data_IF_629233003654
#
_entry.id   IF_629233003654
#
_cell.length_a   1.000
_cell.length_b   1.000
_cell.length_c   1.000
_cell.angle_alpha   90.00
_cell.angle_beta   90.00
_cell.angle_gamma   90.00
#
_symmetry.space_group_name_H-M   'P 1'
#
loop_
_entity.id
_entity.type
_entity.pdbx_description
1 polymer ?
#
# COMPACT_ATOMS: atom_id res chain seq x y z
N UNK A 1 -19.43 16.16 -18.59
CA UNK A 1 -18.39 16.00 -19.26
C UNK A 1 -17.85 14.55 -19.19
N UNK A 2 -17.75 13.82 -17.93
CA UNK A 2 -17.59 12.82 -17.60
C UNK A 2 -18.63 11.64 -18.01
N UNK A 3 -19.40 11.68 -17.68
CA UNK A 3 -20.63 11.22 -18.05
C UNK A 3 -21.05 10.40 -19.00
N UNK A 4 -20.57 11.49 -20.48
CA UNK A 4 -21.01 10.88 -21.55
C UNK A 4 -20.11 10.62 -22.30
N UNK A 5 -18.96 9.57 -21.71
CA UNK A 5 -18.35 8.87 -22.01
C UNK A 5 -18.50 7.72 -22.26
N UNK A 6 -19.93 7.52 -21.38
CA UNK A 6 -20.86 5.80 -21.22
C UNK A 6 -21.21 4.93 -22.07
N UNK A 7 -21.30 6.24 -23.62
CA UNK A 7 -21.50 5.88 -24.95
C UNK A 7 -20.93 5.03 -26.36
N UNK A 8 -19.84 5.03 -25.64
CA UNK A 8 -18.63 4.51 -26.94
C UNK A 8 -18.15 2.75 -26.03
N UNK A 9 -17.90 2.17 -26.57
CA UNK A 9 -17.79 0.92 -26.14
C UNK A 9 -16.36 1.19 -25.61
N UNK A 10 -16.23 1.04 -24.56
CA UNK A 10 -15.03 1.13 -23.44
C UNK A 10 -13.53 0.69 -23.97
N UNK A 11 -13.47 -0.37 -24.45
CA UNK A 11 -12.00 -1.30 -25.11
C UNK A 11 -12.01 -0.51 -26.12
N UNK A 12 -12.55 -0.33 -27.01
CA UNK A 12 -12.20 0.39 -28.41
C UNK A 12 -11.74 2.10 -28.20
N UNK A 13 -12.59 2.26 -26.96
CA UNK A 13 -12.06 4.34 -26.82
C UNK A 13 -10.58 4.20 -25.99
N UNK A 14 -10.63 2.98 -24.86
CA UNK A 14 -9.38 3.12 -23.67
C UNK A 14 -7.76 2.61 -25.10
N UNK A 15 -8.23 1.60 -25.52
CA UNK A 15 -7.12 0.93 -26.32
C UNK A 15 -6.98 2.30 -27.42
N UNK A 16 -7.57 3.43 -28.19
CA UNK A 16 -7.22 4.10 -29.02
C UNK A 16 -6.82 5.73 -28.24
N UNK A 17 -7.03 5.98 -27.22
CA UNK A 17 -7.02 7.21 -26.41
C UNK A 17 -5.89 6.75 -25.95
N UNK A 18 -5.37 5.67 -24.87
CA UNK A 18 -4.30 5.26 -24.36
C UNK A 18 -2.74 5.04 -25.57
N UNK A 19 -3.05 4.56 -26.72
CA UNK A 19 -1.93 3.86 -27.55
C UNK A 19 -1.62 4.95 -28.49
N UNK A 20 -1.89 6.34 -28.51
CA UNK A 20 -1.21 7.41 -29.11
C UNK A 20 -1.86 7.41 -30.60
N UNK A 21 -3.17 6.80 -31.01
CA UNK A 21 -3.49 5.98 -31.98
C UNK A 21 -4.84 7.47 -32.21
N UNK A 22 -5.12 8.77 -32.88
CA UNK A 22 -6.22 9.50 -32.52
C UNK A 22 -7.29 8.60 -33.88
N UNK A 23 -8.41 8.11 -33.29
CA UNK A 23 -8.87 7.30 -34.12
C UNK A 23 -9.66 7.59 -35.50
N UNK A 24 -9.03 8.09 -36.54
CA UNK A 24 -9.25 8.46 -37.79
C UNK A 24 -9.94 7.22 -38.57
N UNK A 25 -9.60 6.49 -38.22
CA UNK A 25 -11.22 4.96 -38.74
C UNK A 25 -12.14 4.84 -37.90
N UNK A 26 -12.41 5.20 -36.67
CA UNK A 26 -13.88 5.53 -35.83
C UNK A 26 -14.41 6.42 -36.23
N UNK A 27 -13.70 7.87 -36.32
CA UNK A 27 -14.44 9.30 -36.86
C UNK A 27 -15.26 8.68 -37.92
N UNK A 28 -14.78 8.06 -38.86
CA UNK A 28 -15.18 8.14 -40.12
C UNK A 28 -16.53 6.86 -40.47
N UNK A 29 -16.13 6.02 -39.37
CA UNK A 29 -17.55 4.60 -39.00
C UNK A 29 -18.49 4.85 -38.15
N UNK A 30 -18.53 5.95 -37.41
CA UNK A 30 -20.00 5.75 -36.55
C UNK A 30 -20.20 7.69 -36.77
N UNK A 31 -21.84 7.62 -37.24
CA UNK A 31 -22.47 8.72 -37.27
C UNK A 31 -23.32 8.69 -35.75
N UNK A 32 -23.28 9.59 -35.09
CA UNK A 32 -23.83 9.30 -33.60
C UNK A 32 -23.07 9.68 -32.41
N UNK A 33 -21.80 10.21 -32.97
CA UNK A 33 -20.61 11.23 -31.92
C UNK A 33 -21.72 12.59 -31.22
N UNK A 34 -21.80 13.00 -29.63
CA UNK A 34 -21.53 14.18 -29.58
C UNK A 34 -21.17 15.21 -29.91
N UNK A 35 -21.23 16.35 -29.33
CA UNK A 35 -19.46 17.13 -29.23
C UNK A 35 -18.84 17.40 -28.23
N UNK A 36 -19.08 16.77 -27.51
CA UNK A 36 -18.69 16.38 -26.39
C UNK A 36 -17.46 15.58 -26.73
N UNK A 37 -17.85 14.32 -27.42
CA UNK A 37 -17.14 13.27 -27.68
C UNK A 37 -16.07 13.67 -28.88
N UNK A 38 -17.07 14.21 -29.75
CA UNK A 38 -15.84 14.69 -31.09
C UNK A 38 -14.62 15.70 -30.22
N UNK A 39 -14.87 16.42 -29.48
CA UNK A 39 -13.82 17.25 -28.98
C UNK A 39 -12.68 16.42 -28.23
N UNK A 40 -13.67 15.66 -27.43
CA UNK A 40 -12.58 14.83 -26.62
C UNK A 40 -11.44 13.92 -27.49
N UNK A 41 -11.92 13.16 -28.54
CA UNK A 41 -11.13 12.68 -29.79
C UNK A 41 -10.54 13.21 -30.23
N UNK A 42 -10.67 14.29 -30.58
CA UNK A 42 -10.01 15.40 -31.46
C UNK A 42 -8.80 15.83 -30.71
N UNK A 43 -9.26 15.96 -29.70
CA UNK A 43 -8.27 17.05 -28.66
C UNK A 43 -7.31 15.55 -27.70
N UNK A 44 -7.92 14.71 -28.73
CA UNK A 44 -7.28 13.39 -27.35
C UNK A 44 -5.85 12.99 -26.70
N UNK A 45 -4.61 13.99 -27.32
CA UNK A 45 -3.50 14.07 -26.89
C UNK A 45 -3.58 14.83 -25.76
N UNK A 46 -4.16 16.26 -25.85
CA UNK A 46 -4.62 16.84 -24.26
C UNK A 46 -5.41 16.13 -22.95
N UNK A 47 -6.46 15.40 -23.25
CA UNK A 47 -7.09 14.73 -22.41
C UNK A 47 -6.41 13.36 -22.02
N UNK A 48 -5.37 12.71 -23.10
CA UNK A 48 -4.39 11.96 -22.08
C UNK A 48 -3.48 12.67 -21.50
N UNK A 49 -2.99 13.67 -21.63
CA UNK A 49 -1.96 13.71 -20.76
C UNK A 49 -2.79 14.42 -19.79
N UNK A 50 -3.50 15.49 -19.77
CA UNK A 50 -4.38 15.39 -18.51
C UNK A 50 -5.04 14.42 -17.28
N UNK A 51 -5.33 13.24 -18.08
CA UNK A 51 -5.73 11.67 -17.22
C UNK A 51 -4.24 11.77 -16.71
N UNK A 52 -3.26 11.47 -16.98
CA UNK A 52 -2.29 11.00 -17.09
C UNK A 52 -1.52 11.71 -15.92
N UNK A 53 -1.51 13.46 -15.68
CA UNK A 53 -1.44 14.39 -14.64
C UNK A 53 -2.23 13.90 -13.55
N UNK A 54 -3.86 13.88 -13.81
CA UNK A 54 -4.80 13.55 -12.62
C UNK A 54 -4.09 12.24 -12.35
N UNK A 55 -3.74 10.97 -12.71
CA UNK A 55 -3.21 9.73 -11.98
C UNK A 55 -2.05 9.42 -11.39
N UNK A 56 -0.59 10.64 -11.97
CA UNK A 56 0.24 10.71 -11.16
C UNK A 56 -0.02 11.79 -9.63
N UNK A 57 -0.92 12.51 -9.90
CA UNK A 57 -1.50 13.40 -8.12
C UNK A 57 -2.05 12.10 -7.63
N UNK A 58 -2.94 11.76 -7.90
CA UNK A 58 -3.73 10.67 -7.12
C UNK A 58 -2.48 9.84 -6.61
N UNK A 59 -1.90 9.27 -7.68
CA UNK A 59 -0.74 7.90 -6.84
C UNK A 59 -0.14 9.67 -5.92
N UNK A 60 0.69 10.30 -6.01
CA UNK A 60 1.56 10.60 -4.99
C UNK A 60 1.07 11.72 -4.05
N UNK A 61 -0.62 12.17 -3.93
CA UNK A 61 -0.87 12.70 -2.63
C UNK A 61 -1.46 11.53 -2.12
N UNK A 62 -2.25 10.12 -2.19
CA UNK A 62 -3.21 9.86 -2.28
C UNK A 62 -2.09 8.22 -1.53
N UNK A 63 -2.03 7.58 -2.61
CA UNK A 63 -1.67 6.09 -2.93
C UNK A 63 -0.21 5.95 -2.69
N UNK A 64 0.22 6.88 -3.03
CA UNK A 64 1.87 6.44 -2.28
C UNK A 64 1.90 6.03 -1.03
N UNK A 65 1.21 7.50 -0.24
CA UNK A 65 1.56 7.08 1.19
C UNK A 65 0.43 5.75 1.57
N UNK A 66 -0.04 5.48 1.53
CA UNK A 66 -1.17 4.26 1.81
C UNK A 66 -0.27 3.13 1.40
N UNK A 67 0.16 2.96 -0.04
CA UNK A 67 1.07 1.80 -0.32
C UNK A 67 2.09 1.31 0.40
N UNK A 68 3.26 2.39 1.41
CA UNK A 68 4.11 2.68 2.07
C UNK A 68 3.67 2.21 3.65
N UNK A 69 2.46 2.14 3.51
CA UNK A 69 2.02 1.87 5.00
C UNK A 69 1.37 0.29 4.87
N UNK A 70 0.87 -0.28 4.13
CA UNK A 70 0.79 -1.55 3.48
C UNK A 70 1.17 -2.50 3.13
N UNK A 71 1.77 -2.30 2.26
CA UNK A 71 3.21 -2.68 1.70
C UNK A 71 3.89 -3.82 2.78
N UNK A 72 4.47 -3.18 4.00
CA UNK A 72 5.44 -3.39 4.65
C UNK A 72 4.48 -5.44 5.27
N UNK A 73 2.95 -4.58 5.41
CA UNK A 73 2.05 -5.46 5.88
C UNK A 73 1.75 -6.79 5.13
N UNK A 74 1.85 -6.62 4.30
CA UNK A 74 1.45 -7.69 3.09
C UNK A 74 2.60 -8.31 3.26
N UNK A 75 4.08 -8.10 2.84
CA UNK A 75 5.35 -8.47 2.75
C UNK A 75 4.95 -9.46 3.81
N UNK A 76 4.82 -8.98 5.49
CA UNK A 76 5.07 -9.75 6.90
C UNK A 76 4.32 -10.95 6.46
N UNK A 77 2.36 -10.62 5.88
CA UNK A 77 1.55 -11.43 5.90
C UNK A 77 2.12 -12.77 4.83
N UNK A 78 2.35 -12.60 3.42
CA UNK A 78 3.49 -13.33 2.52
C UNK A 78 4.42 -14.55 3.29
N UNK A 79 5.18 -13.55 3.71
CA UNK A 79 6.57 -14.34 4.19
C UNK A 79 5.92 -15.58 5.22
N UNK A 80 4.67 -14.76 6.12
CA UNK A 80 3.89 -15.98 7.48
C UNK A 80 3.40 -17.43 6.63
N UNK A 81 2.57 -16.63 5.56
CA UNK A 81 1.71 -17.60 4.63
C UNK A 81 2.69 -18.40 3.79
N UNK A 82 3.88 -18.16 3.55
CA UNK A 82 4.77 -19.58 2.78
C UNK A 82 5.28 -19.77 3.82
N UNK A 83 5.71 -19.64 4.76
CA UNK A 83 6.09 -20.57 5.93
C UNK A 83 5.03 -21.66 6.74
N UNK A 84 3.98 -21.30 6.67
CA UNK A 84 2.52 -22.28 6.80
C UNK A 84 2.93 -23.37 5.40
N UNK A 85 1.96 -22.63 4.35
CA UNK A 85 2.53 -23.52 2.96
C UNK A 85 3.98 -24.37 2.98
N UNK A 86 5.14 -24.04 3.78
CA UNK A 86 5.92 -24.91 3.40
C UNK A 86 6.23 -25.79 4.28
N UNK A 87 5.13 -26.00 5.69
CA UNK A 87 4.98 -27.09 6.44
C UNK A 87 3.87 -27.84 6.29
N UNK A 88 2.82 -27.10 5.86
CA UNK A 88 1.53 -28.12 4.94
C UNK A 88 1.47 -28.49 3.86
N UNK A 89 2.31 -28.02 2.65
CA UNK A 89 2.30 -28.71 1.14
C UNK A 89 1.42 -28.27 0.90
N UNK A 90 1.41 -27.39 -0.32
CA UNK A 90 0.48 -26.96 -1.74
C UNK A 90 -0.48 -27.48 -1.42
N UNK A 91 -1.33 -28.27 -1.38
CA UNK A 91 -2.42 -28.90 -1.67
C UNK A 91 -3.19 -28.46 -0.51
N UNK A 92 -2.82 -28.95 0.30
CA UNK A 92 -3.31 -28.62 1.85
C UNK A 92 -3.32 -26.71 1.90
N UNK A 93 -2.51 -26.61 1.81
CA UNK A 93 -2.16 -24.84 1.69
C UNK A 93 -3.34 -23.86 0.97
N UNK A 94 -3.88 -24.51 -0.65
CA UNK A 94 -4.55 -23.97 -1.29
C UNK A 94 -5.84 -24.19 -0.49
N UNK A 95 -6.39 -25.12 -0.26
CA UNK A 95 -8.08 -25.37 0.63
C UNK A 95 -8.08 -24.21 1.85
N UNK A 96 -6.76 -23.93 1.98
CA UNK A 96 -6.82 -23.08 3.65
C UNK A 96 -7.35 -21.58 2.70
N UNK A 97 -7.20 -21.06 1.70
CA UNK A 97 -7.42 -19.84 0.73
C UNK A 97 -9.12 -19.40 0.73
N UNK A 98 -10.14 -20.65 0.86
CA UNK A 98 -11.34 -20.23 1.03
C UNK A 98 -11.83 -21.49 0.69
N UNK A 99 -12.98 -21.56 1.90
CA UNK A 99 -13.79 -22.64 1.87
C UNK A 99 -14.83 -23.35 1.12
N UNK A 100 -15.02 -22.77 -0.51
CA UNK A 100 -14.86 -23.07 -1.80
C UNK A 100 -13.97 -23.50 -2.40
N UNK A 101 -13.24 -23.89 -2.35
CA UNK A 101 -12.05 -24.94 -3.04
C UNK A 101 -11.87 -26.31 -3.01
N UNK A 102 -12.58 -26.87 -3.92
CA UNK A 102 -11.82 -28.46 -3.64
C UNK A 102 -10.62 -28.92 -4.21
N UNK A 103 -10.56 -29.99 -3.84
CA UNK A 103 -9.09 -30.30 -4.89
C UNK A 103 -9.56 -31.52 -4.96
N UNK A 104 -9.63 -32.41 -6.35
CA UNK A 104 -9.83 -33.64 -6.54
C UNK A 104 -8.59 -34.32 -7.72
N UNK A 105 -8.38 -35.41 -7.51
CA UNK A 105 -7.07 -36.45 -8.45
C UNK A 105 -6.68 -35.79 -9.26
N UNK A 106 -7.76 -34.88 -10.19
CA UNK A 106 -7.13 -34.15 -11.45
C UNK A 106 -7.33 -32.67 -11.66
N UNK A 107 -7.94 -31.90 -10.94
CA UNK A 107 -8.59 -30.47 -10.83
C UNK A 107 -8.49 -30.12 -9.43
N UNK A 108 -8.63 -28.36 -9.59
CA UNK A 108 -9.36 -27.81 -8.54
C UNK A 108 -10.93 -27.69 -9.22
N UNK A 109 -11.72 -27.66 -8.10
CA UNK A 109 -13.20 -27.66 -8.58
C UNK A 109 -13.22 -26.27 -7.52
N UNK A 110 -13.88 -25.56 -7.82
CA UNK A 110 -14.08 -24.20 -7.07
C UNK A 110 -15.63 -23.97 -7.32
N UNK A 111 -16.31 -23.69 -5.92
CA UNK A 111 -17.93 -23.72 -5.97
C UNK A 111 -18.43 -22.34 -6.27
N UNK A 112 -18.45 -22.17 -7.19
CA UNK A 112 -19.02 -20.66 -8.01
C UNK A 112 -20.92 -20.74 -7.98
N UNK A 113 -21.15 -19.65 -8.73
CA UNK A 113 -22.50 -19.70 -8.71
C UNK A 113 -22.90 -20.92 -9.45
N UNK A 114 -22.00 -21.09 -10.35
CA UNK A 114 -21.50 -22.67 -11.85
C UNK A 114 -20.37 -22.94 -11.19
N UNK A 115 -19.86 -24.49 -10.52
CA UNK A 115 -18.46 -24.52 -10.60
C UNK A 115 -17.28 -24.52 -11.60
N UNK A 116 -16.37 -23.97 -11.42
CA UNK A 116 -15.50 -23.43 -11.88
C UNK A 116 -14.23 -24.49 -11.89
N UNK A 117 -14.18 -25.51 -12.89
CA UNK A 117 -13.42 -26.77 -12.92
C UNK A 117 -11.95 -26.00 -13.29
N UNK A 118 -10.90 -26.44 -12.78
CA UNK A 118 -9.45 -26.23 -13.43
C UNK A 118 -8.68 -27.53 -13.67
N UNK A 119 -8.87 -28.35 -14.41
CA UNK A 119 -7.52 -29.31 -15.00
C UNK A 119 -6.30 -29.31 -14.40
N UNK A 120 -5.84 -30.29 -13.78
CA UNK A 120 -4.26 -30.24 -13.86
C UNK A 120 -3.50 -30.51 -15.13
N UNK A 121 -4.07 -31.21 -16.23
CA UNK A 121 -3.85 -30.96 -17.38
C UNK A 121 -3.31 -29.86 -17.99
N UNK A 122 -2.51 -29.71 -18.88
CA UNK A 122 -1.82 -28.52 -18.94
C UNK A 122 -1.81 -26.95 -18.20
N UNK A 123 -1.85 -27.27 -16.72
CA UNK A 123 -1.51 -26.29 -15.83
C UNK A 123 0.16 -26.53 -15.90
N UNK A 124 0.77 -25.07 -16.21
CA UNK A 124 2.26 -25.32 -16.02
C UNK A 124 2.73 -24.15 -14.87
N UNK A 125 1.27 -23.57 -14.39
CA UNK A 125 1.89 -22.77 -13.25
C UNK A 125 0.71 -22.09 -12.21
N UNK A 126 0.87 -22.27 -10.69
CA UNK A 126 0.09 -22.01 -9.65
C UNK A 126 0.47 -20.45 -9.38
N UNK A 127 -0.35 -19.01 -9.30
CA UNK A 127 0.43 -17.99 -8.57
C UNK A 127 -0.41 -17.66 -7.28
N UNK A 128 0.23 -17.43 -6.14
CA UNK A 128 -1.33 -16.77 -5.03
C UNK A 128 -0.59 -15.71 -4.86
N UNK A 129 -1.55 -14.71 -5.15
CA UNK A 129 -1.46 -13.68 -5.05
C UNK A 129 -1.95 -12.92 -3.38
N UNK A 130 -1.60 -12.19 -2.81
CA UNK A 130 -1.78 -11.70 -1.37
C UNK A 130 -2.77 -10.35 -1.48
N UNK A 131 -3.76 -10.13 -1.71
CA UNK A 131 -4.78 -8.86 -1.23
C UNK A 131 -5.13 -8.45 -0.08
N UNK A 132 -5.44 -6.92 0.07
CA UNK A 132 -6.60 -6.50 1.49
C UNK A 132 -7.83 -6.56 1.07
N UNK A 133 -7.75 -6.66 -0.39
CA UNK A 133 -9.13 -5.86 -1.08
C UNK A 133 -9.98 -7.05 -1.83
N UNK A 134 -10.14 -8.16 -0.60
CA UNK A 134 -10.62 -9.13 -0.78
C UNK A 134 -11.81 -9.43 0.43
N UNK A 135 -13.08 -9.28 0.07
CA UNK A 135 -14.60 -10.16 0.71
C UNK A 135 -15.23 -9.86 0.38
N UNK A 136 -16.32 -11.07 0.45
CA UNK A 136 -15.88 -12.17 0.47
C UNK A 136 -15.86 -13.60 -0.30
N UNK A 137 -15.23 -12.84 -1.70
CA UNK A 137 -15.68 -13.43 -2.74
C UNK A 137 -14.27 -14.42 -3.14
N UNK A 138 -14.42 -15.28 -3.64
CA UNK A 138 -13.56 -16.31 -4.37
C UNK A 138 -13.33 -15.74 -5.69
N UNK A 139 -12.11 -15.16 -5.56
CA UNK A 139 -11.30 -14.87 -6.54
C UNK A 139 -10.03 -15.29 -7.69
N UNK A 140 -10.80 -15.83 -8.64
CA UNK A 140 -9.82 -16.70 -9.22
C UNK A 140 -9.33 -16.02 -10.50
N UNK A 141 -8.47 -16.53 -11.63
CA UNK A 141 -8.44 -16.65 -12.70
C UNK A 141 -7.73 -17.58 -13.48
N UNK A 142 -7.59 -17.85 -14.59
CA UNK A 142 -7.17 -18.55 -15.79
C UNK A 142 -6.64 -17.92 -16.95
N UNK A 143 -5.35 -18.31 -16.96
CA UNK A 143 -4.37 -17.62 -18.06
C UNK A 143 -3.54 -18.40 -18.85
N UNK A 144 -3.37 -19.06 -19.75
CA UNK A 144 -2.21 -19.51 -20.62
C UNK A 144 -1.50 -20.81 -19.98
N UNK A 145 -2.39 -21.61 -18.92
CA UNK A 145 -1.99 -22.50 -18.34
C UNK A 145 -1.40 -22.24 -16.85
N UNK A 146 -2.05 -20.63 -16.37
CA UNK A 146 -1.74 -20.11 -14.90
C UNK A 146 -3.16 -20.15 -14.47
N UNK A 147 -2.77 -20.74 -13.02
CA UNK A 147 -4.12 -20.69 -12.10
C UNK A 147 -3.21 -19.57 -11.30
N UNK A 148 -4.55 -18.42 -11.19
CA UNK A 148 -4.28 -17.59 -9.94
C UNK A 148 -5.24 -17.60 -9.12
N UNK A 149 -4.70 -17.64 -7.41
CA UNK A 149 -5.36 -17.89 -6.33
C UNK A 149 -5.66 -16.33 -5.55
N UNK A 150 -6.35 -15.79 -4.59
CA UNK A 150 -6.14 -14.38 -4.31
C UNK A 150 -6.36 -14.89 -2.52
N UNK A 151 -5.32 -14.73 -2.17
CA UNK A 151 -5.28 -15.02 -0.34
C UNK A 151 -5.55 -13.48 0.16
N UNK A 152 -6.35 -13.55 1.38
CA UNK A 152 -6.72 -12.75 1.66
C UNK A 152 -5.52 -12.11 2.50
N UNK A 153 -5.45 -10.85 2.70
CA UNK A 153 -3.92 -10.32 4.00
C UNK A 153 -4.94 -10.00 4.75
N UNK A 154 -4.57 -10.75 6.32
CA UNK A 154 -5.67 -9.96 7.15
C UNK A 154 -4.50 -8.79 8.01
N UNK A 155 -4.46 -7.15 7.37
CA UNK A 155 -4.11 -6.92 7.62
C UNK A 155 -4.10 -5.74 9.42
N UNK A 156 -5.21 -6.52 9.34
CA UNK A 156 -5.53 -6.21 11.24
C UNK A 156 -5.48 -7.33 11.82
N UNK A 157 -4.55 -7.97 12.62
CA UNK A 157 -4.74 -8.95 13.99
C UNK A 157 -5.50 -7.93 15.07
N UNK A 158 -6.39 -8.63 15.06
CA UNK A 158 -6.93 -8.19 16.88
C UNK A 158 -6.35 -8.53 18.16
N UNK A 159 -5.39 -7.81 18.49
CA UNK A 159 -4.14 -7.39 19.72
C UNK A 159 -4.98 -6.76 20.40
N UNK A 160 -5.95 -7.30 21.60
CA UNK A 160 -6.71 -5.89 22.50
C UNK A 160 -5.52 -5.74 23.72
N UNK A 161 -4.14 -5.96 23.56
CA UNK A 161 -2.84 -5.91 24.24
C UNK A 161 -2.45 -4.38 23.36
N UNK A 162 -1.97 -2.91 24.01
CA UNK A 162 -1.31 -2.23 23.85
C UNK A 162 -0.16 -2.37 22.76
N UNK A 163 0.21 -1.89 21.68
CA UNK A 163 1.91 -2.41 20.91
C UNK A 163 2.52 -1.66 21.36
N UNK A 164 3.60 -2.36 21.94
CA UNK A 164 4.73 -2.45 22.83
C UNK A 164 5.65 -0.82 22.06
N UNK A 165 5.14 -0.45 20.74
CA UNK A 165 6.30 0.59 19.69
C UNK A 165 5.40 1.44 19.79
N UNK A 166 4.14 1.30 20.22
CA UNK A 166 3.14 2.46 20.22
C UNK A 166 2.92 3.22 21.97
N UNK A 167 3.11 2.13 22.59
CA UNK A 167 3.25 2.89 23.74
C UNK A 167 4.62 3.28 24.37
N UNK A 168 6.25 3.16 23.78
CA UNK A 168 6.92 3.20 24.06
C UNK A 168 7.43 4.52 23.10
N UNK A 169 6.60 5.28 21.66
CA UNK A 169 6.73 5.94 20.99
C UNK A 169 5.44 7.34 21.84
N UNK A 170 4.25 7.03 21.99
CA UNK A 170 3.59 8.02 23.04
C UNK A 170 4.31 8.17 24.54
N UNK A 171 5.05 7.32 24.92
CA UNK A 171 5.55 8.05 26.86
C UNK A 171 7.31 8.72 26.09
N UNK A 172 7.44 8.90 25.05
CA UNK A 172 8.36 9.58 24.35
C UNK A 172 8.21 10.80 24.25
N UNK A 173 6.86 10.96 23.35
CA UNK A 173 6.18 12.27 23.26
C UNK A 173 5.89 13.12 23.80
N UNK A 174 4.89 12.21 25.03
CA UNK A 174 4.50 12.32 26.03
C UNK A 174 4.97 13.70 27.31
N UNK A 175 5.88 14.43 26.92
CA UNK A 175 6.70 15.50 27.52
C UNK A 175 6.75 16.75 26.80
N UNK A 176 6.54 17.62 27.20
CA UNK A 176 6.51 18.87 26.74
C UNK A 176 8.20 19.63 26.57
N UNK A 177 9.36 19.09 27.32
CA UNK A 177 10.29 19.21 26.59
C UNK A 177 10.66 18.44 25.62
N UNK A 178 10.63 17.19 25.37
CA UNK A 178 10.69 16.59 24.14
C UNK A 178 9.69 16.70 22.98
N UNK A 179 8.43 17.11 23.45
CA UNK A 179 7.97 17.70 22.24
C UNK A 179 9.02 19.03 21.62
N UNK A 180 9.47 20.28 22.52
CA UNK A 180 10.54 21.13 22.37
C UNK A 180 11.28 20.84 21.54
N UNK A 181 12.28 19.78 21.94
CA UNK A 181 13.39 18.87 21.01
C UNK A 181 12.92 18.48 19.99
N UNK A 182 12.10 17.87 19.56
CA UNK A 182 11.35 17.30 18.92
C UNK A 182 11.35 18.11 17.30
N UNK A 183 10.80 19.60 17.87
CA UNK A 183 9.74 20.23 16.84
C UNK A 183 11.43 21.57 16.58
N UNK A 184 12.79 21.39 17.36
CA UNK A 184 13.72 21.82 17.32
C UNK A 184 14.30 21.13 15.75
N UNK A 185 14.43 19.56 16.05
CA UNK A 185 15.34 18.96 15.01
C UNK A 185 14.42 18.83 14.13
N UNK A 186 13.16 18.95 13.77
CA UNK A 186 12.84 18.76 12.63
C UNK A 186 12.90 20.35 11.54
N UNK A 187 13.43 21.30 12.11
CA UNK A 187 13.79 22.17 11.40
C UNK A 187 15.08 21.92 10.61
N UNK A 188 16.18 20.92 11.39
CA UNK A 188 17.28 20.16 10.57
C UNK A 188 17.87 20.01 11.89
N UNK A 189 19.61 19.49 11.51
CA UNK A 189 20.08 18.29 12.32
C UNK A 189 20.57 19.24 13.84
N UNK A 190 20.55 18.37 15.12
CA UNK A 190 20.44 19.37 16.05
C UNK A 190 21.65 18.88 17.27
N UNK A 191 22.91 19.32 17.58
CA UNK A 191 23.25 18.71 18.85
C UNK A 191 22.94 18.95 19.79
N UNK A 192 23.46 18.35 20.93
CA UNK A 192 22.64 18.38 22.59
C UNK A 192 23.29 20.08 22.79
N UNK A 193 24.84 20.15 22.58
CA UNK A 193 24.66 21.92 22.75
C UNK A 193 24.01 22.93 22.39
N UNK A 194 23.51 22.85 21.08
CA UNK A 194 22.75 23.87 20.48
C UNK A 194 21.04 23.77 21.08
N UNK A 195 20.64 22.13 21.56
CA UNK A 195 19.20 22.46 21.77
C UNK A 195 19.36 22.67 23.58
N UNK A 196 20.30 22.54 24.16
CA UNK A 196 20.38 22.95 25.43
C UNK A 196 20.50 24.56 25.87
N UNK A 197 21.20 24.81 24.76
CA UNK A 197 21.25 26.86 24.71
C UNK A 197 19.90 26.96 24.41
N UNK A 198 18.91 26.83 23.03
CA UNK A 198 17.97 26.74 22.57
C UNK A 198 16.58 27.00 23.39
N UNK A 199 16.87 25.89 24.37
CA UNK A 199 15.61 25.30 25.66
C UNK A 199 15.90 26.26 26.91
N UNK A 200 17.26 26.86 27.01
CA UNK A 200 17.90 26.84 27.78
C UNK A 200 17.85 25.33 29.20
N UNK A 201 18.38 25.07 29.29
CA UNK A 201 18.33 23.95 29.60
C UNK A 201 19.95 23.25 30.05
N UNK A 202 20.36 22.39 30.90
CA UNK A 202 21.39 22.00 30.86
C UNK A 202 21.63 20.94 29.91
N UNK A 203 23.11 20.40 29.50
CA UNK A 203 23.06 19.40 27.96
C UNK A 203 23.15 18.35 29.14
N UNK A 204 22.87 17.74 30.52
CA UNK A 204 22.77 16.75 30.74
C UNK A 204 21.47 16.28 31.36
N UNK A 205 20.52 17.69 31.32
CA UNK A 205 18.93 17.28 31.36
C UNK A 205 18.84 16.89 29.90
N UNK A 206 19.25 17.63 28.59
CA UNK A 206 18.88 17.29 27.22
C UNK A 206 19.44 15.86 26.96
N UNK A 207 20.47 15.54 27.52
CA UNK A 207 21.30 14.11 26.89
C UNK A 207 19.81 13.29 27.74
N UNK A 208 19.50 13.39 29.18
CA UNK A 208 18.55 12.19 29.39
C UNK A 208 17.39 12.17 28.57
N UNK A 209 16.54 13.57 28.12
CA UNK A 209 15.46 13.74 27.35
C UNK A 209 15.65 12.58 25.80
N UNK A 210 17.33 13.29 25.02
CA UNK A 210 17.50 12.61 23.41
C UNK A 210 17.76 10.91 24.13
N UNK A 211 18.07 10.53 25.20
CA UNK A 211 18.57 9.25 25.64
C UNK A 211 16.83 8.45 25.04
N UNK A 212 16.12 8.67 25.67
CA UNK A 212 14.59 8.45 25.76
C UNK A 212 14.26 8.51 24.23
N UNK A 213 14.26 9.56 24.10
CA UNK A 213 13.81 9.25 22.51
C UNK A 213 14.54 8.53 21.37
N UNK A 214 15.38 8.30 21.64
CA UNK A 214 16.89 7.13 20.66
C UNK A 214 15.94 5.84 21.24
N UNK A 215 15.80 5.72 22.85
CA UNK A 215 15.51 4.42 22.71
C UNK A 215 14.09 4.24 22.12
N UNK A 216 12.76 4.67 22.05
CA UNK A 216 11.95 4.93 21.14
C UNK A 216 12.01 4.85 19.87
N UNK A 217 12.88 5.12 19.27
CA UNK A 217 13.48 4.80 17.26
C UNK A 217 13.34 6.47 17.29
N UNK A 218 12.26 7.81 18.24
CA UNK A 218 12.44 8.51 17.57
C UNK A 218 13.31 9.71 16.65
N UNK A 219 14.57 8.98 17.05
CA UNK A 219 15.77 9.70 16.68
C UNK A 219 17.40 9.06 16.55
N UNK A 220 17.84 9.21 15.42
CA UNK A 220 19.11 8.33 15.01
C UNK A 220 19.97 9.43 15.15
N UNK A 221 21.30 8.85 15.35
CA UNK A 221 22.40 9.65 15.69
C UNK A 221 23.13 9.65 14.75
N UNK A 222 23.81 10.82 14.37
CA UNK A 222 24.99 10.83 12.98
C UNK A 222 26.02 11.91 13.48
N UNK A 223 27.33 10.94 13.70
CA UNK A 223 28.74 11.24 14.32
C UNK A 223 29.38 12.79 12.71
N UNK A 224 29.33 14.15 12.68
CA UNK A 224 29.93 14.70 12.25
C UNK A 224 31.03 15.44 12.42
N UNK A 225 32.77 15.01 12.07
CA UNK A 225 33.77 15.72 13.12
C UNK A 225 33.45 15.26 14.21
N UNK A 226 33.48 16.71 15.13
CA UNK A 226 33.91 16.23 16.56
C UNK A 226 32.67 16.33 17.27
N UNK A 227 31.44 16.50 16.21
CA UNK A 227 30.11 16.64 16.63
C UNK A 227 29.18 15.40 16.77
N UNK A 228 28.11 15.36 17.81
CA UNK A 228 26.85 14.45 17.29
C UNK A 228 25.73 15.27 17.20
N UNK A 229 25.03 14.79 15.83
CA UNK A 229 23.84 15.66 15.33
C UNK A 229 23.07 14.48 15.53
N UNK A 230 21.23 14.85 15.99
CA UNK A 230 20.42 14.24 16.00
C UNK A 230 19.49 14.41 14.76
N UNK A 231 18.91 13.59 14.72
CA UNK A 231 17.75 13.71 13.24
C UNK A 231 16.82 12.76 13.52
N UNK A 232 15.49 13.62 12.81
CA UNK A 232 13.95 12.57 13.36
C UNK A 232 14.21 11.19 12.52
N UNK A 233 14.00 10.37 12.87
CA UNK A 233 13.18 9.19 12.31
C UNK A 233 11.84 9.29 11.58
N UNK A 234 11.64 9.99 10.15
CA UNK A 234 10.56 10.18 9.87
C UNK A 234 9.86 9.31 9.80
N UNK A 235 9.65 7.98 9.62
CA UNK A 235 8.81 6.71 9.59
C UNK A 235 8.40 6.58 10.71
N UNK A 236 8.83 6.79 11.76
CA UNK A 236 8.31 6.54 13.10
C UNK A 236 7.02 7.48 13.51
N UNK A 237 7.80 8.78 13.36
CA UNK A 237 6.20 10.03 13.37
C UNK A 237 5.59 9.64 12.11
N UNK A 238 5.69 9.42 11.34
CA UNK A 238 4.87 9.29 9.89
C UNK A 238 3.56 8.03 10.08
N UNK A 239 4.42 7.18 11.26
CA UNK A 239 3.28 6.04 11.58
C UNK A 239 2.37 6.27 12.46
N UNK A 240 2.93 6.97 13.53
CA UNK A 240 1.95 7.47 14.98
C UNK A 240 0.71 7.34 14.64
N UNK A 241 -0.13 8.34 13.45
CA UNK A 241 -1.48 8.36 13.74
C UNK A 241 -2.11 6.86 12.97
N UNK A 242 -1.35 5.94 12.17
CA UNK A 242 -1.70 4.57 12.14
C UNK A 242 -1.91 3.66 12.84
N UNK A 243 -0.65 3.59 13.70
CA UNK A 243 -0.58 2.42 15.21
C UNK A 243 -1.55 3.02 15.91
N UNK A 244 -2.24 4.11 15.61
CA UNK A 244 -2.74 4.82 17.12
C UNK A 244 -4.46 4.20 16.33
N UNK A 245 -4.89 4.26 15.20
CA UNK A 245 -6.36 3.99 14.60
C UNK A 245 -5.71 2.63 14.38
N UNK A 246 -4.95 1.76 14.26
CA UNK A 246 -4.92 0.53 14.29
C UNK A 246 -4.97 -0.22 15.57
N UNK A 247 -4.98 0.32 16.92
CA UNK A 247 -4.87 -0.47 18.35
C UNK A 247 -6.63 0.45 18.53
N UNK A 248 -7.25 1.62 17.94
CA UNK A 248 -8.42 2.12 18.33
C UNK A 248 -9.82 1.52 17.91
N UNK A 249 -9.32 0.58 16.52
CA UNK A 249 -10.29 0.05 15.59
C UNK A 249 -9.71 -1.72 15.69
N UNK A 250 -9.06 -2.08 16.53
CA UNK A 250 -8.77 -3.58 16.29
C UNK A 250 -9.50 -4.50 17.79
#
# INVERSE_FOLDING_TARGET
>A
AIESLLEVPLEDFFYTFFNGEVGLKLIKSKKGLSKDQLEIVLQGDYYRRELIACLKSYYYIYFEKELRFIEPLLIRNMRKQIGIMEKIGLEAFITTIHNRIEITPSSFVLHKYVDFIAPFDGLKKIDIRISSFIDPHLLISMSEGTLQFTLRAHLLENVDELPLDLYNTMKALGDDTRLKILKSIYKGKASTQSLAKQLELTEACISKHLKLMFEADILYKKREGNYIYYLLNRIVLDRIPMDMYQYLDG
#
